data_IF_111904831646
#
_entry.id   IF_111904831646
#
_cell.length_a   1.000
_cell.length_b   1.000
_cell.length_c   1.000
_cell.angle_alpha   90.00
_cell.angle_beta   90.00
_cell.angle_gamma   90.00
#
_symmetry.space_group_name_H-M   'P 1'
#
loop_
_entity.id
_entity.type
_entity.pdbx_description
1 polymer ?
#
# COMPACT_ATOMS: atom_id res chain seq x y z
N UNK A 1 38.40 -25.26 2.28
CA UNK A 1 37.01 -25.33 3.27
C UNK A 1 36.92 -26.55 4.17
N UNK A 2 36.73 -25.86 5.20
CA UNK A 2 36.13 -27.20 6.43
C UNK A 2 35.05 -28.46 6.37
N UNK A 3 35.50 -29.03 6.14
CA UNK A 3 34.97 -30.62 5.32
C UNK A 3 33.70 -30.88 6.85
N UNK A 4 33.55 -30.17 7.24
CA UNK A 4 32.18 -30.28 8.53
C UNK A 4 31.45 -28.94 8.66
N UNK A 5 31.74 -27.90 8.31
CA UNK A 5 30.56 -26.79 8.52
C UNK A 5 29.52 -27.39 7.99
N UNK A 6 28.46 -27.61 8.93
CA UNK A 6 27.11 -27.40 8.67
C UNK A 6 26.41 -26.33 9.11
N UNK A 7 26.23 -25.53 9.55
CA UNK A 7 25.89 -24.22 10.09
C UNK A 7 26.40 -22.98 9.09
N UNK A 8 25.85 -22.41 8.82
CA UNK A 8 25.79 -20.65 8.23
C UNK A 8 26.40 -21.22 6.99
N UNK A 9 26.59 -21.84 6.07
CA UNK A 9 27.53 -22.59 4.87
C UNK A 9 27.01 -21.57 3.81
N UNK A 10 25.82 -20.74 3.66
CA UNK A 10 25.53 -20.08 3.06
C UNK A 10 25.06 -18.30 3.65
N UNK A 11 25.71 -18.12 4.86
CA UNK A 11 25.58 -17.08 5.62
C UNK A 11 26.84 -16.56 5.30
N UNK A 12 26.81 -15.04 4.17
CA UNK A 12 28.58 -14.46 4.13
C UNK A 12 28.70 -13.47 5.67
N UNK A 13 27.22 -12.61 5.83
CA UNK A 13 27.15 -11.99 7.22
C UNK A 13 26.08 -12.00 7.84
N UNK A 14 25.96 -11.94 8.98
CA UNK A 14 24.93 -11.51 9.92
C UNK A 14 25.31 -10.50 10.80
N UNK A 15 24.48 -9.50 10.08
CA UNK A 15 24.58 -8.40 11.32
C UNK A 15 23.29 -7.56 12.21
N UNK A 16 23.63 -7.07 13.37
CA UNK A 16 22.25 -6.76 14.06
C UNK A 16 21.88 -5.03 13.91
N UNK A 17 20.48 -5.36 13.32
CA UNK A 17 19.78 -4.42 13.48
C UNK A 17 19.78 -3.23 14.73
N UNK A 18 19.47 -1.82 14.75
CA UNK A 18 19.24 -1.44 15.75
C UNK A 18 18.06 -1.62 16.15
N UNK A 19 17.46 -1.66 17.47
CA UNK A 19 16.14 -1.58 18.00
C UNK A 19 15.33 -1.27 18.10
N UNK A 20 14.02 -1.81 17.26
CA UNK A 20 13.53 -0.29 17.15
C UNK A 20 12.78 0.60 18.28
N UNK A 21 12.94 0.40 19.05
CA UNK A 21 12.72 1.63 20.03
C UNK A 21 13.76 2.98 20.45
N UNK A 22 15.16 2.41 19.78
CA UNK A 22 16.17 3.03 19.32
C UNK A 22 16.17 3.98 18.10
N UNK A 23 15.72 3.38 17.15
CA UNK A 23 15.88 4.22 15.87
C UNK A 23 14.36 4.87 16.20
N UNK A 24 13.31 4.38 16.64
CA UNK A 24 11.99 5.28 16.74
C UNK A 24 12.23 6.43 17.94
N UNK A 25 13.27 6.56 18.22
CA UNK A 25 13.85 7.67 18.69
C UNK A 25 14.62 8.64 18.41
N UNK A 26 14.92 8.23 17.62
CA UNK A 26 15.82 8.96 16.05
C UNK A 26 15.38 9.67 15.42
N UNK A 27 14.04 9.74 15.02
CA UNK A 27 13.32 9.78 13.95
C UNK A 27 11.50 10.15 15.11
N UNK A 28 11.60 10.36 15.58
CA UNK A 28 10.38 10.87 16.45
C UNK A 28 8.51 11.13 16.33
N UNK A 29 7.71 10.73 16.25
CA UNK A 29 6.46 11.09 15.95
C UNK A 29 6.34 12.43 17.26
N UNK A 30 5.38 13.25 16.81
CA UNK A 30 4.86 13.95 17.85
C UNK A 30 3.26 13.37 17.91
N UNK A 31 2.63 14.63 18.85
CA UNK A 31 1.00 14.29 19.27
C UNK A 31 0.27 14.56 18.28
N UNK A 32 0.31 15.76 17.37
CA UNK A 32 -0.22 16.06 16.44
C UNK A 32 -0.15 14.89 15.23
N UNK A 33 0.94 14.71 14.92
CA UNK A 33 1.21 13.51 13.99
C UNK A 33 0.41 12.36 14.13
N UNK A 34 0.36 11.95 15.53
CA UNK A 34 -0.11 10.95 16.18
C UNK A 34 -1.54 10.62 15.78
N UNK A 35 -2.36 11.96 16.19
CA UNK A 35 -3.96 12.46 16.15
C UNK A 35 -4.14 12.14 14.56
N UNK A 36 -3.37 12.96 13.91
CA UNK A 36 -3.98 12.56 12.69
C UNK A 36 -3.74 11.21 12.03
N UNK A 37 -2.86 10.53 12.50
CA UNK A 37 -2.64 9.05 12.08
C UNK A 37 -3.83 8.47 12.58
N UNK A 38 -4.58 8.18 13.99
CA UNK A 38 -5.76 7.55 14.57
C UNK A 38 -6.81 7.88 13.93
N UNK A 39 -7.14 9.39 13.80
CA UNK A 39 -8.26 10.09 12.85
C UNK A 39 -8.30 9.54 11.03
N UNK A 40 -6.94 9.46 10.73
CA UNK A 40 -6.78 8.89 8.99
C UNK A 40 -7.43 7.63 9.11
N UNK A 41 -6.83 6.43 10.60
CA UNK A 41 -7.25 5.51 10.19
C UNK A 41 -9.15 5.43 10.50
N UNK A 42 -9.35 5.81 11.35
CA UNK A 42 -11.13 5.80 11.73
C UNK A 42 -11.80 6.21 10.31
N UNK A 43 -11.44 7.71 9.59
CA UNK A 43 -11.94 7.89 8.42
C UNK A 43 -11.70 6.67 7.46
N UNK A 44 -10.66 5.92 7.37
CA UNK A 44 -10.26 4.91 6.41
C UNK A 44 -11.40 4.15 6.49
N UNK A 45 -11.04 3.15 8.42
CA UNK A 45 -12.37 2.14 8.47
C UNK A 45 -13.78 2.87 8.24
N UNK A 46 -14.19 3.89 8.53
CA UNK A 46 -15.70 4.25 8.30
C UNK A 46 -15.91 3.95 7.01
N UNK A 47 -15.02 4.60 5.61
CA UNK A 47 -15.27 4.36 4.69
C UNK A 47 -15.49 2.53 4.46
N UNK A 48 -14.52 1.56 4.72
CA UNK A 48 -14.56 0.68 4.19
C UNK A 48 -15.84 0.28 5.34
N UNK A 49 -16.32 0.35 6.25
CA UNK A 49 -17.42 -0.05 6.86
C UNK A 49 -18.58 0.52 6.04
N UNK A 50 -18.63 1.73 5.54
CA UNK A 50 -19.55 2.37 4.30
C UNK A 50 -20.54 3.22 5.54
N UNK A 51 -19.96 3.49 6.61
CA UNK A 51 -20.40 4.79 7.23
C UNK A 51 -19.78 5.76 6.84
N UNK A 52 -18.91 6.15 6.36
CA UNK A 52 -18.90 7.10 5.29
C UNK A 52 -18.72 6.73 3.51
N UNK A 53 -19.45 7.82 2.87
CA UNK A 53 -19.39 7.71 2.02
C UNK A 53 -18.36 8.32 0.65
N UNK A 54 -17.58 8.64 0.81
CA UNK A 54 -16.59 9.19 0.76
C UNK A 54 -15.88 8.11 -0.47
N UNK A 55 -14.94 8.55 -1.24
CA UNK A 55 -14.66 7.35 -2.42
C UNK A 55 -12.70 7.70 -1.49
N UNK A 56 -12.06 6.44 -1.26
CA UNK A 56 -10.90 6.08 -1.15
C UNK A 56 -9.99 6.06 -2.35
N UNK A 57 -9.18 7.15 -2.32
CA UNK A 57 -7.85 7.30 -3.47
C UNK A 57 -6.73 6.95 -3.29
N UNK A 58 -5.72 5.47 -3.44
CA UNK A 58 -4.44 5.29 -2.73
C UNK A 58 -3.41 5.48 -4.00
N UNK A 59 -2.91 6.86 -3.54
CA UNK A 59 -2.24 7.18 -5.36
C UNK A 59 -0.80 7.70 -4.53
N UNK A 60 0.23 7.20 -5.75
CA UNK A 60 1.43 7.30 -5.76
C UNK A 60 2.52 6.57 -6.22
N UNK A 61 3.85 6.42 -5.84
CA UNK A 61 4.70 5.84 -7.39
C UNK A 61 4.16 4.78 -6.94
N UNK A 62 5.27 4.01 -7.73
CA UNK A 62 5.11 2.75 -7.76
C UNK A 62 6.18 2.08 -5.96
N UNK A 63 6.67 2.72 -6.70
CA UNK A 63 8.31 2.63 -5.01
C UNK A 63 8.93 3.87 -4.81
N UNK A 64 9.11 4.30 -3.85
CA UNK A 64 10.26 5.31 -3.52
C UNK A 64 11.56 5.15 -3.04
N UNK A 65 12.22 5.53 -4.01
CA UNK A 65 13.61 5.66 -4.29
C UNK A 65 14.48 7.34 -4.18
N UNK A 66 13.47 8.05 -3.98
CA UNK A 66 13.95 9.33 -3.88
C UNK A 66 13.59 10.42 -3.23
N UNK A 67 13.82 10.83 -2.14
CA UNK A 67 12.57 10.95 -0.97
C UNK A 67 12.63 12.90 -1.69
N UNK A 68 13.13 13.64 -2.38
CA UNK A 68 12.94 14.65 -2.97
C UNK A 68 11.95 14.86 -4.08
N UNK A 69 12.06 13.61 -5.11
CA UNK A 69 10.84 13.71 -5.90
C UNK A 69 9.47 13.37 -4.94
N UNK A 70 9.43 12.25 -4.17
CA UNK A 70 8.57 11.68 -3.23
C UNK A 70 8.21 13.17 -2.47
N UNK A 71 8.62 13.98 -2.07
CA UNK A 71 8.14 14.99 -1.18
C UNK A 71 7.24 16.16 -1.82
N UNK A 72 8.07 16.16 -3.52
CA UNK A 72 7.26 17.00 -3.96
C UNK A 72 5.80 16.39 -4.61
N UNK A 73 5.82 15.21 -4.94
CA UNK A 73 4.67 14.61 -5.18
C UNK A 73 3.50 14.51 -3.89
N UNK A 74 4.28 14.68 -2.46
CA UNK A 74 2.77 14.68 -1.70
C UNK A 74 2.30 15.75 -1.47
N UNK A 75 3.32 16.56 -1.44
CA UNK A 75 3.00 18.27 -1.55
C UNK A 75 1.90 18.89 -2.75
N UNK A 76 2.08 17.93 -3.76
CA UNK A 76 1.09 18.24 -4.92
C UNK A 76 -0.22 17.56 -4.40
N UNK A 77 -0.17 16.23 -3.78
CA UNK A 77 -1.06 15.61 -3.47
C UNK A 77 -1.62 16.02 -2.14
N UNK A 78 -0.96 16.94 -1.53
CA UNK A 78 -1.96 17.60 0.02
C UNK A 78 -2.87 18.75 -0.85
N UNK A 79 -2.15 19.42 -2.07
CA UNK A 79 -2.52 20.67 -2.34
C UNK A 79 -3.99 20.09 -3.02
N UNK A 80 -3.93 19.23 -3.98
CA UNK A 80 -5.12 18.46 -4.35
C UNK A 80 -6.16 17.71 -3.63
N UNK A 81 -5.87 17.32 -2.18
CA UNK A 81 -6.97 16.64 -0.89
C UNK A 81 -7.59 18.14 -0.68
N UNK A 82 -7.56 19.09 -0.10
CA UNK A 82 -7.71 20.24 0.06
C UNK A 82 -9.07 20.27 -0.95
N UNK A 83 -9.01 20.30 -2.02
CA UNK A 83 -10.18 20.76 -3.03
C UNK A 83 -11.63 19.77 -3.22
N UNK A 84 -11.10 18.27 -2.65
CA UNK A 84 -11.82 17.33 -3.03
C UNK A 84 -12.31 16.62 -2.07
N UNK A 85 -11.74 17.04 -0.47
CA UNK A 85 -12.17 16.20 0.60
C UNK A 85 -13.39 15.85 1.22
N UNK A 86 -14.61 16.65 0.85
CA UNK A 86 -15.81 16.30 1.29
C UNK A 86 -16.38 15.32 0.39
N UNK A 87 -16.09 14.89 -0.72
CA UNK A 87 -16.36 13.48 -1.27
C UNK A 87 -15.11 12.36 -1.96
N UNK A 88 -13.63 12.98 -1.47
CA UNK A 88 -12.62 11.70 -2.15
C UNK A 88 -11.92 11.73 -0.38
N UNK A 89 -11.42 10.69 -0.31
CA UNK A 89 -9.72 10.88 1.15
C UNK A 89 -9.07 10.09 0.14
N UNK A 90 -7.98 11.46 -0.18
CA UNK A 90 -6.35 10.77 -0.86
C UNK A 90 -5.62 10.21 0.65
N UNK A 91 -5.14 9.11 -0.02
CA UNK A 91 -4.24 8.95 0.44
C UNK A 91 -2.69 8.28 -0.12
N UNK A 92 -1.52 8.73 0.37
CA UNK A 92 0.04 8.54 -0.69
C UNK A 92 -0.01 7.02 -0.27
N UNK A 93 0.09 6.89 -1.64
CA UNK A 93 1.10 5.38 -1.79
C UNK A 93 3.05 5.52 -1.45
N UNK A 94 2.80 5.34 -0.27
CA UNK A 94 4.45 5.13 0.25
C UNK A 94 5.04 3.58 -0.04
N UNK A 95 5.38 3.20 -0.47
CA UNK A 95 5.68 1.76 -1.14
C UNK A 95 7.35 2.31 -1.19
N UNK A 96 8.10 1.17 -0.04
CA UNK A 96 9.50 0.87 -0.25
C UNK A 96 10.13 0.45 -0.88
N UNK A 97 9.69 -0.62 -0.87
CA UNK A 97 10.22 -1.85 -2.03
C UNK A 97 8.68 -2.46 -2.89
N UNK A 98 9.49 -3.12 -4.16
CA UNK A 98 8.70 -3.99 -5.13
C UNK A 98 8.95 -5.28 -5.13
N UNK A 99 8.28 -6.33 -4.62
CA UNK A 99 8.42 -7.75 -4.32
C UNK A 99 9.10 -8.09 -5.61
N UNK A 100 10.08 -8.82 -5.74
CA UNK A 100 10.62 -9.56 -7.51
C UNK A 100 11.14 -10.62 -7.62
N UNK A 101 10.95 -11.99 -8.24
CA UNK A 101 11.45 -13.33 -8.63
C UNK A 101 12.93 -12.90 -9.12
N UNK A 102 13.19 -11.64 -9.89
CA UNK A 102 14.44 -11.95 -10.49
C UNK A 102 15.54 -10.51 -9.95
N UNK A 103 16.06 -10.36 -9.88
CA UNK A 103 17.39 -9.94 -10.07
C UNK A 103 17.46 -7.99 -9.99
N UNK A 104 17.08 -7.33 -9.25
CA UNK A 104 17.45 -5.84 -9.42
C UNK A 104 17.43 -5.26 -7.92
N UNK A 105 16.98 -3.88 -7.66
CA UNK A 105 17.20 -3.25 -6.43
C UNK A 105 16.69 -3.72 -5.42
N UNK A 106 17.00 -3.65 -4.30
CA UNK A 106 15.72 -4.32 -2.74
C UNK A 106 14.43 -3.58 -2.43
N UNK A 107 14.77 -2.17 -3.17
CA UNK A 107 13.73 -1.28 -2.41
C UNK A 107 14.34 -0.19 -1.34
N UNK A 108 13.63 1.21 -0.74
CA UNK A 108 14.56 2.19 -0.41
C UNK A 108 15.10 1.70 1.32
N UNK A 109 14.13 0.99 1.72
CA UNK A 109 14.66 0.42 3.43
C UNK A 109 16.31 -0.55 2.91
N UNK A 110 15.81 -1.39 2.03
CA UNK A 110 17.19 -2.47 2.14
C UNK A 110 18.50 -2.10 1.25
N UNK A 111 18.49 -1.07 0.34
CA UNK A 111 19.57 -0.52 -0.36
C UNK A 111 19.32 1.02 -0.76
N UNK A 112 19.42 1.90 0.37
CA UNK A 112 18.88 3.55 0.20
C UNK A 112 19.77 4.38 -0.99
N UNK A 113 21.18 3.78 -1.01
CA UNK A 113 22.08 4.58 -2.09
C UNK A 113 21.97 4.47 -3.64
N UNK A 114 21.25 3.38 -3.41
CA UNK A 114 21.25 2.60 -5.20
C UNK A 114 22.57 2.15 -5.39
N UNK A 115 23.17 1.57 -4.65
CA UNK A 115 24.77 1.15 -4.81
C UNK A 115 24.85 -0.01 -4.31
N UNK A 116 24.25 -0.80 -3.77
CA UNK A 116 24.25 -2.74 -3.49
C UNK A 116 24.96 -2.62 -2.01
N UNK A 117 25.26 -1.24 -1.55
CA UNK A 117 25.43 -1.33 0.01
C UNK A 117 25.14 -1.75 1.21
N UNK A 118 24.00 -1.56 1.27
CA UNK A 118 22.72 -2.57 1.48
C UNK A 118 22.68 -1.91 3.78
N UNK A 119 23.04 -0.63 3.84
CA UNK A 119 22.71 0.01 4.41
C UNK A 119 21.41 0.32 5.07
N UNK A 120 20.81 -1.05 5.74
CA UNK A 120 19.38 -0.97 6.27
C UNK A 120 18.78 0.25 7.54
N UNK A 121 19.86 0.17 8.78
CA UNK A 121 19.54 0.88 9.23
C UNK A 121 19.71 2.82 8.90
N UNK A 122 20.23 2.88 7.84
CA UNK A 122 19.91 4.46 7.21
C UNK A 122 18.87 4.45 6.55
N UNK A 123 18.34 2.67 5.70
CA UNK A 123 17.22 3.12 4.69
C UNK A 123 15.64 3.09 5.67
N UNK A 124 15.57 2.09 7.13
CA UNK A 124 14.97 2.60 8.07
C UNK A 124 14.72 4.02 8.85
N UNK A 125 15.59 4.64 8.54
CA UNK A 125 15.73 6.10 9.52
C UNK A 125 15.05 7.38 7.99
N UNK A 126 15.31 6.62 6.98
CA UNK A 126 14.81 7.65 5.95
C UNK A 126 13.65 7.41 5.49
N UNK A 127 13.05 6.09 5.31
CA UNK A 127 11.38 5.21 5.36
C UNK A 127 10.53 6.46 6.24
N UNK A 128 11.36 5.97 7.72
CA UNK A 128 10.29 6.69 9.11
C UNK A 128 10.22 8.24 8.53
N UNK A 129 11.53 8.82 8.29
CA UNK A 129 11.45 9.85 8.49
C UNK A 129 10.70 10.35 7.12
N UNK A 130 10.59 10.16 5.91
CA UNK A 130 9.02 10.49 4.70
C UNK A 130 7.93 9.96 4.97
N UNK A 131 7.66 8.99 5.83
CA UNK A 131 6.57 8.85 6.11
C UNK A 131 5.60 9.91 7.56
N UNK A 132 7.06 10.29 8.05
CA UNK A 132 6.58 11.66 9.08
C UNK A 132 6.04 12.89 8.48
N UNK A 133 7.60 13.59 6.99
CA UNK A 133 6.89 14.66 6.49
C UNK A 133 5.78 14.57 5.83
N UNK A 134 5.49 13.34 4.96
CA UNK A 134 3.88 12.95 4.61
C UNK A 134 2.58 13.59 5.24
N UNK A 135 3.07 12.96 6.60
CA UNK A 135 2.22 12.99 7.74
C UNK A 135 1.77 14.50 8.06
N UNK A 136 3.22 15.69 8.15
CA UNK A 136 3.06 16.89 8.15
C UNK A 136 1.97 17.67 6.78
N UNK A 137 2.22 17.24 5.94
CA UNK A 137 1.49 17.44 5.16
C UNK A 137 -0.49 17.77 4.86
N UNK A 138 -0.67 16.86 6.33
CA UNK A 138 -1.67 15.89 6.45
C UNK A 138 -2.10 14.85 5.40
N UNK A 139 -1.75 14.16 4.43
CA UNK A 139 -1.77 13.53 3.83
C UNK A 139 -1.43 12.26 4.90
N UNK A 140 -2.49 11.37 4.84
CA UNK A 140 -2.10 9.43 5.27
C UNK A 140 -1.65 8.88 4.26
N UNK A 141 -0.93 8.03 4.97
CA UNK A 141 0.52 7.14 4.21
C UNK A 141 -0.08 6.10 4.06
N UNK A 142 0.14 4.93 2.80
CA UNK A 142 -0.06 3.93 2.21
C UNK A 142 1.07 3.17 2.48
N UNK A 143 1.17 1.68 3.00
CA UNK A 143 2.48 0.93 2.34
C UNK A 143 1.90 -0.39 2.06
N UNK A 144 3.38 -0.92 1.74
CA UNK A 144 2.67 -2.81 1.50
C UNK A 144 4.34 -3.62 2.68
N UNK A 145 3.31 -4.36 3.44
CA UNK A 145 4.14 -5.10 4.80
C UNK A 145 4.55 -6.13 3.79
N UNK A 146 6.03 -6.29 4.07
CA UNK A 146 6.45 -7.68 2.93
C UNK A 146 7.21 -8.73 4.41
N UNK A 147 7.72 -8.05 5.78
CA UNK A 147 8.23 -9.21 6.69
C UNK A 147 7.74 -8.71 8.09
N UNK A 148 7.61 -9.44 8.93
CA UNK A 148 6.93 -9.43 10.02
C UNK A 148 7.79 -8.43 11.24
N UNK A 149 9.08 -7.59 10.65
CA UNK A 149 10.33 -7.18 11.60
C UNK A 149 9.93 -5.70 11.23
N UNK A 150 10.34 -5.12 10.14
CA UNK A 150 10.00 -4.07 9.40
C UNK A 150 8.88 -3.20 10.06
N UNK A 151 7.36 -3.36 10.41
CA UNK A 151 6.56 -2.90 11.02
C UNK A 151 6.84 -2.35 12.44
N UNK A 152 7.78 -2.57 13.27
CA UNK A 152 8.08 -2.44 14.52
C UNK A 152 8.66 -0.79 14.18
N UNK A 153 8.98 -0.70 13.06
CA UNK A 153 10.01 0.83 12.82
C UNK A 153 8.64 1.87 12.11
N UNK A 154 8.05 1.05 11.82
CA UNK A 154 7.24 2.42 10.78
C UNK A 154 5.77 2.47 10.83
N UNK A 155 5.16 1.40 11.51
CA UNK A 155 3.65 0.65 11.71
C UNK A 155 2.76 1.61 12.26
N UNK A 156 3.55 2.75 12.94
CA UNK A 156 2.94 3.94 13.82
C UNK A 156 2.52 5.14 13.01
N UNK A 157 2.89 5.02 12.04
CA UNK A 157 3.24 6.66 10.42
C UNK A 157 2.46 5.80 9.22
N UNK A 158 1.83 4.73 9.45
CA UNK A 158 0.97 4.30 8.04
C UNK A 158 -0.81 4.11 8.84
N UNK A 159 -1.48 4.57 8.03
CA UNK A 159 -2.53 4.96 8.06
C UNK A 159 -3.67 4.14 6.72
N UNK A 160 -2.81 2.89 6.33
CA UNK A 160 -3.54 1.80 5.37
C UNK A 160 -2.25 1.26 4.98
N UNK A 161 -2.31 -0.49 4.37
CA UNK A 161 -1.52 -1.16 4.57
C UNK A 161 -1.93 -2.23 3.17
N UNK A 162 -1.25 -2.68 2.81
CA UNK A 162 -1.68 -3.74 1.66
C UNK A 162 -0.36 -5.45 2.31
N UNK A 163 -1.05 -6.33 2.02
CA UNK A 163 -0.24 -7.48 1.89
C UNK A 163 -0.32 -7.85 0.66
N UNK A 164 0.81 -8.42 -0.07
CA UNK A 164 1.13 -8.40 -1.66
C UNK A 164 0.03 -10.05 -2.17
N UNK A 165 -0.05 -9.86 -3.35
CA UNK A 165 -0.67 -11.26 -4.10
C UNK A 165 0.56 -12.45 -4.14
N UNK A 166 1.46 -11.93 -3.54
CA UNK A 166 2.90 -13.55 -3.47
C UNK A 166 2.62 -13.46 -1.91
N UNK A 167 2.43 -12.88 -0.94
CA UNK A 167 2.02 -13.28 0.18
C UNK A 167 0.91 -13.39 0.61
N UNK A 168 -0.07 -12.74 0.48
CA UNK A 168 -1.62 -13.22 0.75
C UNK A 168 -1.81 -14.28 1.32
N UNK A 169 -0.92 -15.72 0.79
CA UNK A 169 -1.39 -17.08 0.46
C UNK A 169 -0.10 -17.35 1.79
N UNK A 170 0.76 -16.32 2.16
CA UNK A 170 1.81 -17.45 3.49
C UNK A 170 1.23 -17.13 4.37
N UNK A 171 1.37 -17.64 5.40
CA UNK A 171 0.87 -18.00 6.92
C UNK A 171 1.46 -16.83 8.01
N UNK A 172 2.41 -16.39 7.54
CA UNK A 172 3.50 -15.24 8.44
C UNK A 172 2.82 -14.02 8.09
N UNK A 173 2.54 -13.77 7.12
CA UNK A 173 1.80 -12.34 6.40
C UNK A 173 0.65 -12.80 7.00
N UNK A 174 -0.24 -13.46 6.79
CA UNK A 174 -1.88 -13.41 7.59
C UNK A 174 -1.75 -13.67 9.40
N UNK A 175 -0.56 -14.24 9.69
CA UNK A 175 -0.49 -13.94 11.30
C UNK A 175 -0.51 -12.34 11.71
N UNK A 176 1.06 -11.74 11.29
CA UNK A 176 1.17 -10.44 11.13
C UNK A 176 0.17 -9.19 10.76
N UNK A 177 -0.34 -9.53 9.64
CA UNK A 177 -1.92 -8.92 9.25
C UNK A 177 -2.97 -8.67 10.53
N UNK A 178 -3.34 -9.65 11.71
CA UNK A 178 -3.99 -9.49 12.06
C UNK A 178 -3.96 -9.00 13.29
N UNK A 179 -1.97 -9.00 13.73
CA UNK A 179 -1.76 -7.96 14.91
C UNK A 179 -1.42 -6.33 14.28
N UNK A 180 -1.82 -5.77 12.66
CA UNK A 180 -1.37 -4.71 12.47
C UNK A 180 -2.74 -3.67 12.43
N UNK A 181 -2.38 -2.42 13.16
CA UNK A 181 -3.34 -1.18 13.90
C UNK A 181 -4.06 -0.44 12.57
N UNK A 182 -3.78 -0.63 11.69
CA UNK A 182 -4.70 0.27 10.64
C UNK A 182 -5.38 -0.88 9.72
N UNK A 183 -6.40 -0.02 9.14
CA UNK A 183 -7.21 -1.11 8.02
C UNK A 183 -6.03 -1.76 7.09
N UNK A 184 -6.16 -2.81 6.08
CA UNK A 184 -5.81 -3.31 5.05
C UNK A 184 -6.15 -3.89 4.04
N UNK A 185 -5.55 -3.71 3.02
CA UNK A 185 -5.58 -4.64 1.89
C UNK A 185 -5.51 -5.74 1.70
N UNK A 186 -5.75 -7.02 1.65
CA UNK A 186 -5.26 -8.47 0.84
C UNK A 186 -5.45 -8.62 -0.62
N UNK A 187 -4.41 -8.29 -1.68
CA UNK A 187 -4.34 -8.82 -3.01
C UNK A 187 -5.07 -9.96 -3.29
N UNK A 188 -5.81 -10.18 -4.45
CA UNK A 188 -5.72 -11.20 -4.83
C UNK A 188 -4.46 -12.02 -5.38
N UNK A 189 -4.91 -13.54 -5.47
CA UNK A 189 -3.63 -14.04 -5.91
C UNK A 189 -3.29 -13.74 -7.44
N UNK A 190 -1.82 -13.85 -8.10
CA UNK A 190 -1.25 -13.68 -9.23
C UNK A 190 -1.83 -14.26 -10.12
N UNK A 191 -2.48 -15.18 -10.00
CA UNK A 191 -3.66 -15.98 -11.25
C UNK A 191 -4.87 -15.18 -11.75
N UNK A 192 -4.94 -13.90 -10.49
CA UNK A 192 -6.53 -13.66 -10.32
C UNK A 192 -7.88 -14.62 -9.52
N UNK A 193 -7.05 -15.53 -8.75
CA UNK A 193 -7.58 -16.24 -8.11
C UNK A 193 -7.76 -15.37 -6.22
N UNK A 194 -9.25 -15.48 -6.05
CA UNK A 194 -9.63 -14.20 -4.63
C UNK A 194 -9.79 -15.08 -3.81
N UNK A 195 -9.80 -16.54 -3.70
CA UNK A 195 -9.78 -17.71 -2.41
C UNK A 195 -8.72 -17.38 -1.30
N UNK A 196 -7.61 -17.21 -2.01
CA UNK A 196 -6.52 -16.81 -1.32
C UNK A 196 -6.46 -15.92 -0.26
N UNK A 197 -7.24 -14.58 -1.03
CA UNK A 197 -7.19 -13.38 0.00
C UNK A 197 -8.37 -13.50 0.54
N UNK A 198 -9.64 -13.94 0.59
CA UNK A 198 -10.78 -14.34 1.26
C UNK A 198 -10.22 -15.27 2.71
N UNK A 199 -9.34 -16.27 2.46
CA UNK A 199 -8.97 -16.96 3.38
C UNK A 199 -7.87 -16.47 4.49
N UNK A 200 -7.05 -15.20 3.47
CA UNK A 200 -5.95 -14.52 4.33
C UNK A 200 -7.12 -13.19 5.41
N UNK A 201 -8.04 -12.99 4.70
CA UNK A 201 -8.96 -11.78 5.71
C UNK A 201 -9.11 -12.45 6.94
N UNK A 202 -10.49 -13.62 6.23
CA UNK A 202 -10.74 -14.61 7.60
C UNK A 202 -9.64 -14.69 8.55
N UNK A 203 -8.24 -15.39 8.43
CA UNK A 203 -7.22 -15.79 9.42
C UNK A 203 -6.82 -14.41 10.18
N UNK A 204 -6.89 -12.88 9.31
CA UNK A 204 -6.46 -11.52 9.69
C UNK A 204 -7.41 -11.19 11.24
N UNK A 205 -8.93 -11.64 10.51
CA UNK A 205 -9.77 -11.51 11.78
C UNK A 205 -9.88 -12.47 12.49
N UNK A 206 -8.80 -12.87 13.01
CA UNK A 206 -8.72 -14.06 14.12
C UNK A 206 -7.48 -13.80 15.04
N UNK A 207 -7.55 -14.34 16.15
CA UNK A 207 -6.38 -13.96 17.38
C UNK A 207 -5.44 -14.95 16.62
N UNK A 208 -4.07 -14.29 16.45
CA UNK A 208 -3.06 -15.72 15.74
C UNK A 208 -1.83 -15.34 16.65
N UNK A 209 -0.86 -16.02 16.39
CA UNK A 209 0.57 -16.34 17.30
C UNK A 209 1.49 -16.17 16.11
N UNK A 210 2.61 -15.68 15.90
CA UNK A 210 3.47 -15.18 15.18
C UNK A 210 4.81 -15.33 15.92
N UNK A 211 6.07 -15.78 15.23
CA UNK A 211 7.01 -14.87 15.45
C UNK A 211 7.97 -13.93 14.51
N UNK A 212 8.31 -12.78 15.66
CA UNK A 212 8.50 -10.94 15.46
C UNK A 212 9.82 -10.95 16.50
N UNK A 213 10.14 -9.49 16.03
CA UNK A 213 10.87 -8.95 17.28
C UNK A 213 10.21 -7.66 18.44
N UNK A 214 10.60 -7.78 19.38
CA UNK A 214 10.14 -7.13 20.49
C UNK A 214 11.17 -5.69 19.96
N UNK A 215 9.96 -4.74 20.43
CA UNK A 215 11.08 -3.46 20.58
C UNK A 215 12.39 -2.88 20.84
N UNK A 216 13.14 -4.26 22.21
CA UNK A 216 14.17 -4.26 22.05
C UNK A 216 15.26 -4.99 21.18
N UNK A 217 14.38 -5.27 19.87
CA UNK A 217 15.37 -5.90 19.31
C UNK A 217 15.10 -7.38 18.96
N UNK A 218 15.00 -8.19 19.99
CA UNK A 218 14.82 -9.41 20.23
C UNK A 218 13.86 -10.40 19.69
N UNK A 219 13.92 -11.36 19.37
CA UNK A 219 12.60 -12.38 18.47
C UNK A 219 11.90 -12.83 19.72
N UNK A 220 10.70 -12.22 19.27
CA UNK A 220 9.44 -12.78 20.26
C UNK A 220 8.15 -13.53 19.85
N UNK A 221 7.70 -14.06 20.35
CA UNK A 221 6.49 -14.38 20.21
C UNK A 221 5.51 -13.73 20.08
N UNK A 222 4.49 -13.30 19.02
CA UNK A 222 3.59 -11.58 19.42
C UNK A 222 2.44 -12.50 18.81
N UNK A 223 1.75 -12.50 19.97
CA UNK A 223 0.11 -12.72 20.22
C UNK A 223 -0.80 -11.40 19.70
N UNK A 224 -1.99 -11.68 18.74
CA UNK A 224 -2.63 -11.00 18.50
C UNK A 224 -3.99 -10.74 18.72
N UNK A 225 -5.25 -10.03 18.35
CA UNK A 225 -5.99 -9.72 18.64
C UNK A 225 -7.33 -10.15 17.61
N UNK A 226 -6.38 -10.29 16.43
CA UNK A 226 -7.90 -10.18 14.97
C UNK A 226 -7.87 -8.56 14.83
N UNK A 227 -7.88 -8.62 13.24
CA UNK A 227 -7.75 -7.31 12.97
C UNK A 227 -9.18 -7.10 11.79
N UNK A 228 -10.19 -6.62 12.33
CA UNK A 228 -11.92 -6.65 11.39
C UNK A 228 -11.75 -5.70 10.29
N UNK A 229 -10.98 -4.84 10.18
CA UNK A 229 -10.23 -3.65 9.29
C UNK A 229 -10.07 -4.68 8.00
N UNK A 230 -9.79 -5.38 7.49
CA UNK A 230 -9.06 -6.15 6.46
C UNK A 230 -10.59 -5.90 5.14
N UNK A 231 -9.67 -6.20 4.15
CA UNK A 231 -10.74 -6.15 2.71
C UNK A 231 -10.31 -6.37 1.30
N UNK A 232 -10.67 -7.03 0.19
CA UNK A 232 -9.86 -7.40 -0.94
C UNK A 232 -9.47 -6.31 -1.25
N UNK A 233 -8.25 -6.43 -2.15
CA UNK A 233 -7.63 -5.16 -3.45
C UNK A 233 -7.77 -6.53 -4.67
N UNK A 234 -8.81 -5.80 -5.78
CA UNK A 234 -8.78 -6.09 -6.69
C UNK A 234 -8.03 -5.87 -7.71
N UNK A 235 -6.39 -6.38 -7.87
CA UNK A 235 -5.79 -6.09 -9.55
C UNK A 235 -5.25 -7.12 -9.96
N UNK A 236 -6.28 -7.82 -10.83
CA UNK A 236 -6.61 -8.44 -12.04
C UNK A 236 -5.74 -9.54 -11.78
N UNK A 237 -5.04 -10.55 -12.61
CA UNK A 237 -3.91 -11.20 -12.48
C UNK A 237 -3.83 -12.12 -14.03
N UNK A 238 -3.09 -13.03 -14.08
CA UNK A 238 -2.81 -13.96 -15.27
C UNK A 238 -4.38 -13.80 -16.32
N UNK A 239 -4.86 -14.58 -15.79
CA UNK A 239 -6.55 -14.68 -16.23
C UNK A 239 -7.14 -13.17 -16.28
N UNK A 240 -6.35 -12.25 -16.84
CA UNK A 240 -7.17 -11.02 -17.09
C UNK A 240 -7.48 -9.62 -16.06
N UNK A 241 -8.07 -8.63 -16.22
CA UNK A 241 -8.53 -7.75 -15.44
C UNK A 241 -9.83 -8.33 -14.72
N UNK A 242 -9.97 -7.94 -13.50
CA UNK A 242 -10.92 -8.60 -12.85
C UNK A 242 -12.15 -7.05 -11.98
N UNK A 243 -12.04 -5.79 -12.71
CA UNK A 243 -12.83 -4.89 -12.38
C UNK A 243 -14.11 -4.77 -13.28
N UNK A 244 -14.60 -5.53 -13.92
CA UNK A 244 -15.21 -5.45 -14.69
C UNK A 244 -16.62 -5.59 -13.80
N UNK A 245 -18.40 -5.06 -14.29
CA UNK A 245 -19.10 -5.40 -13.30
C UNK A 245 -19.54 -6.51 -13.17
N UNK A 246 -18.98 -7.78 -13.97
CA UNK A 246 -19.59 -9.27 -13.48
C UNK A 246 -18.83 -9.76 -13.06
N UNK A 247 -17.54 -9.66 -12.93
CA UNK A 247 -16.62 -9.85 -11.88
C UNK A 247 -16.72 -9.14 -10.63
N UNK A 248 -17.33 -8.09 -10.33
CA UNK A 248 -17.14 -7.31 -8.87
C UNK A 248 -18.70 -7.95 -8.40
N UNK A 249 -20.03 -8.34 -9.21
CA UNK A 249 -21.07 -9.26 -9.01
C UNK A 249 -20.54 -10.86 -8.35
N UNK A 250 -19.61 -11.35 -9.43
CA UNK A 250 -19.39 -12.61 -8.55
C UNK A 250 -18.56 -12.41 -7.20
N UNK A 251 -17.68 -11.53 -7.05
CA UNK A 251 -16.99 -11.23 -5.70
C UNK A 251 -17.99 -10.69 -4.57
N UNK A 252 -18.90 -9.80 -4.48
CA UNK A 252 -20.22 -9.24 -3.99
C UNK A 252 -20.91 -10.96 -3.36
N UNK A 253 -20.76 -11.52 -4.24
CA UNK A 253 -21.58 -13.11 -3.61
C UNK A 253 -20.21 -13.36 -2.98
N UNK A 254 -19.26 -13.84 -3.60
CA UNK A 254 -18.33 -14.91 -2.69
C UNK A 254 -18.37 -13.97 -1.36
N UNK A 255 -18.06 -12.86 -1.32
CA UNK A 255 -17.90 -11.83 0.11
C UNK A 255 -19.13 -12.50 0.98
N UNK A 256 -20.17 -11.90 0.55
CA UNK A 256 -21.48 -12.56 1.32
C UNK A 256 -21.78 -13.90 2.05
N UNK A 257 -21.39 -14.91 1.05
CA UNK A 257 -21.42 -16.68 1.28
C UNK A 257 -20.40 -16.71 2.26
N UNK A 258 -19.25 -15.88 2.50
CA UNK A 258 -18.00 -15.60 3.60
C UNK A 258 -17.99 -15.18 4.87
N UNK A 259 -19.39 -14.74 4.92
CA UNK A 259 -20.10 -13.43 5.62
C UNK A 259 -19.25 -12.61 6.01
N UNK A 260 -18.32 -11.95 5.12
CA UNK A 260 -17.59 -10.54 4.75
C UNK A 260 -18.32 -9.46 4.45
N UNK A 261 -17.85 -8.27 4.47
CA UNK A 261 -18.56 -7.15 3.85
C UNK A 261 -18.27 -7.20 1.95
N UNK A 262 -18.88 -7.10 1.18
CA UNK A 262 -19.37 -6.82 -0.07
C UNK A 262 -18.56 -5.61 -0.35
N UNK A 263 -17.00 -5.44 0.12
CA UNK A 263 -16.34 -3.70 0.08
C UNK A 263 -14.89 -4.42 -0.28
N UNK A 264 -14.92 -3.57 -1.45
CA UNK A 264 -13.76 -4.02 -2.07
C UNK A 264 -12.87 -2.58 -2.88
N UNK A 265 -11.84 -2.66 -2.94
CA UNK A 265 -10.49 -1.28 -3.37
C UNK A 265 -10.01 -2.22 -4.53
N UNK A 266 -10.05 -1.45 -5.79
CA UNK A 266 -9.97 -1.87 -6.90
C UNK A 266 -8.37 -1.03 -7.20
N UNK A 267 -7.60 -2.00 -7.64
CA UNK A 267 -5.80 -1.51 -8.14
C UNK A 267 -6.12 -1.24 -9.72
N UNK A 268 -5.95 0.00 -10.36
CA UNK A 268 -6.24 0.25 -11.65
C UNK A 268 -4.82 -0.13 -12.42
N UNK A 269 -3.65 -0.43 -11.82
CA UNK A 269 -2.24 -0.62 -12.46
C UNK A 269 -2.27 -2.13 -12.53
N UNK A 270 -0.73 -2.77 -12.73
CA UNK A 270 -0.97 -4.20 -12.47
C UNK A 270 -1.88 -5.16 -13.77
N UNK A 271 -2.55 -6.55 -13.25
CA UNK A 271 -2.66 -7.10 -13.96
C UNK A 271 -4.28 -6.19 -14.75
N UNK A 272 -4.56 -5.80 -13.92
CA UNK A 272 -6.16 -4.58 -14.36
C UNK A 272 -5.99 -4.23 -15.85
N UNK A 273 -4.29 -3.03 -15.67
CA UNK A 273 -3.87 -2.45 -16.47
C UNK A 273 -3.10 -3.22 -17.57
N UNK A 274 -3.08 -4.91 -17.63
CA UNK A 274 -2.18 -5.29 -18.37
C UNK A 274 -0.64 -5.70 -18.41
N UNK A 275 -0.12 -4.77 -17.52
CA UNK A 275 1.05 -4.01 -17.04
C UNK A 275 1.11 -2.85 -17.77
N UNK A 276 0.32 -1.94 -18.70
CA UNK A 276 0.36 -0.94 -19.50
C UNK A 276 -0.30 0.49 -18.47
N UNK A 277 0.75 1.06 -18.00
CA UNK A 277 0.61 2.50 -17.19
C UNK A 277 -0.46 3.32 -18.19
N UNK A 278 -0.65 3.33 -19.42
CA UNK A 278 -1.04 4.09 -19.80
C UNK A 278 -3.18 3.87 -19.87
N UNK A 279 -3.40 2.26 -19.65
CA UNK A 279 -4.85 1.70 -19.45
C UNK A 279 -5.32 2.07 -18.21
N UNK A 280 -4.51 3.01 -17.28
CA UNK A 280 -5.05 2.91 -15.82
C UNK A 280 -6.24 3.75 -15.96
N UNK A 281 -5.75 4.85 -16.91
CA UNK A 281 -6.99 5.88 -16.56
C UNK A 281 -8.49 5.34 -17.21
N UNK A 282 -8.31 4.42 -18.29
CA UNK A 282 -9.74 3.43 -18.78
C UNK A 282 -10.33 2.44 -17.82
N UNK A 283 -8.85 2.17 -16.72
CA UNK A 283 -9.28 1.30 -15.66
C UNK A 283 -10.19 1.98 -14.96
N UNK A 284 -9.49 3.06 -14.37
CA UNK A 284 -10.49 3.99 -13.48
C UNK A 284 -11.47 5.03 -13.78
N UNK A 285 -11.54 5.07 -15.05
CA UNK A 285 -12.83 5.43 -15.31
C UNK A 285 -14.46 4.46 -15.77
N UNK A 286 -13.61 3.50 -15.90
CA UNK A 286 -14.56 2.63 -16.14
C UNK A 286 -14.94 2.14 -14.48
N UNK A 287 -14.14 1.84 -13.39
CA UNK A 287 -14.73 2.04 -12.16
C UNK A 287 -15.68 3.13 -11.85
N UNK A 288 -14.72 4.05 -11.91
CA UNK A 288 -16.02 5.61 -11.87
C UNK A 288 -17.19 5.39 -12.29
N UNK A 289 -17.07 4.76 -13.27
CA UNK A 289 -18.83 4.89 -14.02
C UNK A 289 -19.91 3.91 -12.84
N UNK A 290 -18.99 3.04 -12.46
CA UNK A 290 -19.95 1.93 -11.67
C UNK A 290 -20.30 2.18 -10.50
N UNK A 291 -19.54 3.18 -9.75
CA UNK A 291 -19.75 4.29 -8.80
C UNK A 291 -20.65 5.12 -8.61
N UNK A 292 -20.63 5.59 -10.00
CA UNK A 292 -21.65 6.53 -10.38
C UNK A 292 -23.14 5.97 -10.61
N UNK A 293 -23.03 4.77 -11.31
CA UNK A 293 -24.78 4.07 -11.52
C UNK A 293 -25.14 3.88 -10.28
N UNK A 294 -24.33 4.13 -8.75
CA UNK A 294 -24.66 3.66 -7.26
C UNK A 294 -24.40 1.95 -7.03
N UNK A 295 -22.89 1.83 -7.72
CA UNK A 295 -22.87 0.75 -7.51
C UNK A 295 -21.87 0.90 -5.77
N UNK A 296 -22.76 0.22 -4.89
CA UNK A 296 -22.21 0.38 -3.28
C UNK A 296 -20.67 -1.17 -3.23
N UNK A 297 -20.60 -1.65 -4.20
CA UNK A 297 -19.34 -2.86 -3.65
C UNK A 297 -18.10 -1.82 -3.85
N UNK A 298 -17.79 -1.32 -4.24
CA UNK A 298 -16.71 -0.24 -4.07
C UNK A 298 -16.55 0.55 -3.69
N UNK A 299 -15.76 0.98 -2.94
CA UNK A 299 -15.51 1.76 -1.98
C UNK A 299 -14.14 3.04 -1.72
N UNK A 300 -13.20 2.31 -3.29
CA UNK A 300 -11.92 2.93 -2.83
C UNK A 300 -11.09 2.65 -4.62
N UNK A 301 -9.96 3.09 -5.30
CA UNK A 301 -8.80 2.77 -6.02
C UNK A 301 -7.99 2.98 -5.81
N UNK A 302 -7.03 2.17 -6.52
CA UNK A 302 -6.06 2.38 -6.34
C UNK A 302 -4.58 2.83 -7.95
N UNK A 303 -3.93 3.65 -7.59
CA UNK A 303 -3.64 4.49 -8.84
C UNK A 303 -1.45 4.22 -8.59
N UNK A 304 -1.25 3.50 -9.43
CA UNK A 304 0.55 4.15 -9.62
C UNK A 304 0.86 5.23 -10.50
N UNK A 305 1.51 6.20 -9.71
CA UNK A 305 1.47 7.29 -10.46
C UNK A 305 2.81 8.06 -9.94
N UNK A 306 3.70 8.75 -10.63
CA UNK A 306 4.68 9.68 -10.21
C UNK A 306 4.75 11.00 -10.52
N UNK A 307 5.44 11.57 -10.63
CA UNK A 307 5.80 13.30 -11.28
C UNK A 307 5.53 13.08 -12.80
N UNK A 308 6.57 11.98 -13.17
CA UNK A 308 7.25 11.94 -14.33
C UNK A 308 6.61 10.68 -15.09
N UNK A 309 5.69 10.41 -15.95
CA UNK A 309 5.47 8.68 -16.38
C UNK A 309 6.10 7.83 -17.11
N UNK A 310 5.53 6.79 -16.68
CA UNK A 310 6.90 5.40 -17.29
C UNK A 310 7.25 5.01 -16.51
N UNK A 311 8.75 4.32 -16.85
CA UNK A 311 9.76 3.64 -15.89
C UNK A 311 10.95 3.65 -16.61
N UNK A 312 12.18 4.13 -15.86
CA UNK A 312 13.53 3.27 -15.82
C UNK A 312 14.38 2.64 -15.57
N UNK A 313 15.56 2.73 -16.13
CA UNK A 313 16.36 1.57 -15.48
C UNK A 313 17.08 2.35 -14.74
N UNK A 314 17.57 1.39 -14.03
CA UNK A 314 18.82 1.79 -13.06
C UNK A 314 20.18 1.05 -12.91
N UNK A 315 20.43 1.57 -14.69
CA UNK A 315 21.30 2.07 -15.22
C UNK A 315 22.87 3.18 -14.92
N UNK A 316 23.86 2.39 -14.10
CA UNK A 316 24.78 3.60 -13.83
C UNK A 316 24.58 4.10 -12.60
N UNK A 317 25.20 5.86 -12.44
CA UNK A 317 25.01 6.12 -10.88
C UNK A 317 23.77 6.95 -11.16
N UNK A 318 23.12 7.04 -9.21
CA UNK A 318 21.79 7.69 -9.18
C UNK A 318 21.55 9.04 -10.12
N UNK A 319 22.77 10.28 -10.24
CA UNK A 319 22.32 11.21 -10.85
C UNK A 319 22.21 11.30 -12.20
N UNK A 320 21.93 10.20 -12.85
CA UNK A 320 21.74 10.30 -14.25
C UNK A 320 20.03 9.65 -14.21
N UNK A 321 19.29 9.42 -13.35
CA UNK A 321 18.33 9.00 -12.99
C UNK A 321 17.56 10.17 -13.31
N UNK A 322 16.22 10.22 -13.84
CA UNK A 322 15.06 11.33 -14.65
C UNK A 322 14.62 11.20 -13.43
N UNK A 323 14.43 12.46 -13.03
CA UNK A 323 14.01 12.95 -11.49
C UNK A 323 12.12 12.80 -11.26
N UNK A 324 11.69 12.16 -10.43
CA UNK A 324 10.30 12.06 -10.29
C UNK A 324 9.90 10.76 -11.53
N UNK A 325 10.75 10.21 -11.81
CA UNK A 325 10.40 8.67 -12.63
C UNK A 325 10.49 7.49 -12.29
N UNK A 326 9.38 6.92 -12.15
CA UNK A 326 9.46 5.07 -11.14
C UNK A 326 10.89 4.22 -11.81
N UNK A 327 11.48 3.83 -10.95
CA UNK A 327 12.72 2.87 -11.28
C UNK A 327 12.14 1.26 -11.39
N UNK A 328 10.82 1.35 -10.65
CA UNK A 328 10.07 -0.11 -10.82
C UNK A 328 9.18 -0.17 -11.89
N UNK A 329 7.76 -0.49 -11.80
CA UNK A 329 6.50 -0.30 -12.48
C UNK A 329 6.34 0.85 -13.12
N UNK A 330 5.99 1.00 -13.84
CA UNK A 330 5.37 2.49 -15.10
C UNK A 330 4.55 2.62 -14.46
N UNK A 331 4.89 4.47 -13.95
CA UNK A 331 3.47 5.15 -13.56
C UNK A 331 2.80 5.92 -14.35
N UNK A 332 1.81 6.24 -14.62
CA UNK A 332 1.25 7.44 -15.41
C UNK A 332 1.62 9.03 -14.28
N UNK A 333 1.49 9.67 -15.01
CA UNK A 333 2.05 11.42 -14.78
C UNK A 333 1.14 12.39 -13.81
N UNK A 334 1.88 13.07 -13.19
CA UNK A 334 1.08 13.67 -11.84
C UNK A 334 0.16 14.92 -12.50
N UNK A 335 -0.08 14.73 -13.77
CA UNK A 335 -1.09 15.50 -14.53
C UNK A 335 -2.33 15.05 -15.11
N UNK A 336 -2.10 13.84 -15.31
CA UNK A 336 -2.97 12.44 -15.72
C UNK A 336 -3.46 11.90 -14.61
N UNK A 337 -2.65 12.24 -13.22
CA UNK A 337 -3.53 11.86 -11.87
C UNK A 337 -4.22 12.86 -11.52
N UNK A 338 -4.10 14.51 -11.28
CA UNK A 338 -4.79 15.39 -11.14
C UNK A 338 -5.88 15.05 -11.92
N UNK A 339 -6.03 15.28 -12.93
CA UNK A 339 -6.87 15.17 -14.33
C UNK A 339 -7.96 14.09 -13.92
N UNK A 340 -7.51 12.80 -13.47
CA UNK A 340 -8.69 11.81 -13.09
C UNK A 340 -9.36 12.18 -11.75
N UNK A 341 -8.33 12.40 -10.70
CA UNK A 341 -8.87 12.65 -9.21
C UNK A 341 -10.10 13.81 -9.26
N UNK A 342 -10.21 14.86 -10.46
CA UNK A 342 -11.12 16.23 -10.56
C UNK A 342 -12.05 15.49 -11.09
N UNK A 343 -11.71 14.69 -12.53
CA UNK A 343 -13.36 14.04 -12.86
C UNK A 343 -13.93 13.19 -12.28
N UNK A 344 -13.38 12.46 -11.28
CA UNK A 344 -13.80 11.32 -10.04
C UNK A 344 -14.36 12.57 -9.20
N UNK A 345 -13.35 13.62 -8.38
CA UNK A 345 -14.73 14.66 -7.98
C UNK A 345 -15.65 15.13 -8.47
N UNK A 346 -15.84 15.66 -9.82
CA UNK A 346 -17.27 16.08 -10.37
C UNK A 346 -17.90 15.16 -10.98
N UNK A 347 -17.91 13.75 -11.14
CA UNK A 347 -18.92 12.77 -11.23
C UNK A 347 -19.59 12.24 -10.11
N UNK A 348 -18.76 12.63 -9.24
CA UNK A 348 -19.11 11.52 -7.85
C UNK A 348 -20.45 12.77 -7.14
N UNK A 349 -20.14 13.97 -7.18
CA UNK A 349 -21.14 15.66 -7.20
C UNK A 349 -22.63 15.42 -7.82
N UNK A 350 -22.89 14.81 -8.66
CA UNK A 350 -24.24 14.21 -9.14
C UNK A 350 -24.47 13.18 -8.16
N UNK A 351 -23.59 12.35 -7.19
CA UNK A 351 -24.22 11.17 -6.68
C UNK A 351 -25.24 11.94 -5.18
N UNK A 352 -23.99 12.79 -4.64
CA UNK A 352 -24.73 13.46 -3.24
C UNK A 352 -26.02 13.88 -3.64
N UNK A 353 -26.66 14.55 -4.49
CA UNK A 353 -27.93 16.08 -4.96
C UNK A 353 -29.25 14.30 -4.84
N UNK A 354 -28.82 12.95 -5.23
CA UNK A 354 -29.63 12.16 -5.46
C UNK A 354 -30.21 11.35 -4.12
N UNK A 355 -29.60 12.02 -2.67
CA UNK A 355 -29.10 11.06 -1.85
C UNK A 355 -30.24 12.11 -0.47
N UNK A 356 -30.77 12.91 -0.99
CA UNK A 356 -32.02 13.88 -0.42
C UNK A 356 -32.71 13.80 -0.92
N UNK A 357 -33.68 12.66 -0.28
CA UNK A 357 -35.51 12.44 -0.53
C UNK A 357 -35.71 11.45 1.16
#
# INVERSE_FOLDING_TARGET
MNKHRITDVNIVDNAVLPAPEYLCRQVLRNEDQADFVIQSRKQISDIIAGNDNRILIISGPCSIHDIASGQEYAENLSTLSKKIEDRIVLVMRVYFEKPRTTVGWKGLIMDPYLDGSHDIPEGLKLARSFLRDVIDLRIPTATELLDPITPQYISDLICWSAIGARTAESQTHRQMASGLSMPLGIKNGTSGDIRSAVNAIEAAMQPQTFLGVSQQGLASAVTTRGNANCHIVLRGGENGPNYTPEKINAIEKMLVEHNLAPRVLVDCSHGNSAKDHKKQSAVFESILNQIAIGRNTIFGLMLESNLVAGSQSVSGSKENLVYGQSITDSCIDWKTTETLILKAYQSLGSRLIGTTK
#
